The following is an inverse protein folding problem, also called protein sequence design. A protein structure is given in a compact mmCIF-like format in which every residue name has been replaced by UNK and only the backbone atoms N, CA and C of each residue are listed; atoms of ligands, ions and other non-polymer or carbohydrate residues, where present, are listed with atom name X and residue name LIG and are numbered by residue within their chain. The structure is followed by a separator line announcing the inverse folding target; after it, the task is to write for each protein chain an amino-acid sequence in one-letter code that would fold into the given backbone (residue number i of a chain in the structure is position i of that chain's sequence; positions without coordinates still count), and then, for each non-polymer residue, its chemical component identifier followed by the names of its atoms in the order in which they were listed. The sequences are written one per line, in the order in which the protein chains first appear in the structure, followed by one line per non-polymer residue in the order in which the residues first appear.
data_IF_808763895878
#
_entry.id   IF_808763895878
#
_cell.length_a   1.000
_cell.length_b   1.000
_cell.length_c   1.000
_cell.angle_alpha   90.00
_cell.angle_beta   90.00
_cell.angle_gamma   90.00
#
_symmetry.space_group_name_H-M   'P 1'
#
loop_
_entity.id
_entity.type
_entity.pdbx_description
1 polymer ?
#
# COMPACT_ATOMS: atom_id res chain seq x y z
N UNK A 1 -38.52 5.46 -38.19
CA UNK A 1 -37.61 5.75 -38.81
C UNK A 1 -37.16 6.78 -38.92
N UNK A 2 -36.01 7.59 -38.49
CA UNK A 2 -35.49 9.01 -39.02
C UNK A 2 -33.75 9.21 -38.13
N UNK A 3 -32.92 8.68 -38.70
CA UNK A 3 -31.30 8.82 -38.87
C UNK A 3 -31.03 10.35 -38.20
N UNK A 4 -30.74 11.35 -37.12
CA UNK A 4 -30.50 12.63 -36.95
C UNK A 4 -29.13 12.57 -37.37
N UNK A 5 -28.46 13.00 -38.74
CA UNK A 5 -27.08 13.26 -38.68
C UNK A 5 -27.12 15.05 -38.52
N UNK A 6 -26.46 15.37 -37.20
CA UNK A 6 -25.86 16.42 -37.07
C UNK A 6 -24.82 16.33 -36.92
N UNK A 7 -23.31 17.26 -37.64
CA UNK A 7 -22.06 17.55 -37.97
C UNK A 7 -22.01 18.83 -37.11
N UNK A 8 -20.99 18.93 -36.43
CA UNK A 8 -19.81 20.28 -36.61
C UNK A 8 -20.40 22.09 -36.45
N UNK A 9 -19.66 22.05 -35.76
CA UNK A 9 -18.93 23.89 -35.86
C UNK A 9 -20.28 24.80 -35.17
N UNK A 10 -19.62 25.65 -34.23
CA UNK A 10 -19.24 26.96 -33.75
C UNK A 10 -17.65 27.19 -32.81
N UNK A 11 -16.64 27.38 -33.37
CA UNK A 11 -15.66 28.06 -32.71
C UNK A 11 -16.12 30.03 -32.54
N UNK A 12 -16.33 29.99 -31.93
CA UNK A 12 -16.36 31.24 -31.32
C UNK A 12 -14.79 31.34 -30.49
N UNK A 13 -14.48 33.05 -31.30
CA UNK A 13 -13.47 34.04 -30.98
C UNK A 13 -12.78 34.07 -29.33
N UNK A 14 -11.69 34.23 -29.19
CA UNK A 14 -10.71 34.89 -27.95
C UNK A 14 -11.37 36.33 -27.88
N UNK A 15 -11.69 36.08 -26.60
CA UNK A 15 -11.32 37.87 -25.85
C UNK A 15 -9.88 37.58 -25.03
N UNK A 16 -8.68 38.61 -25.33
CA UNK A 16 -7.74 38.53 -24.34
C UNK A 16 -7.76 39.48 -23.07
N UNK A 17 -7.90 38.80 -21.83
CA UNK A 17 -7.66 39.33 -20.85
C UNK A 17 -6.44 39.11 -20.45
N UNK A 18 -5.41 39.60 -20.42
CA UNK A 18 -4.23 39.54 -19.42
C UNK A 18 -4.38 40.13 -18.14
N UNK A 19 -4.59 39.27 -17.60
CA UNK A 19 -4.35 39.01 -16.23
C UNK A 19 -3.12 37.73 -15.46
N UNK A 20 -2.73 39.07 -15.10
CA UNK A 20 -1.41 38.77 -14.11
C UNK A 20 -1.93 38.30 -12.73
N UNK A 21 -1.91 37.21 -13.11
CA UNK A 21 -2.02 36.31 -11.94
C UNK A 21 -1.08 35.92 -11.39
N UNK A 22 -0.28 36.58 -10.44
CA UNK A 22 0.88 36.25 -9.42
C UNK A 22 0.64 34.74 -9.48
N UNK A 23 1.88 33.97 -10.11
CA UNK A 23 1.75 32.37 -9.86
C UNK A 23 2.12 32.41 -8.34
N UNK A 24 1.24 32.26 -6.73
CA UNK A 24 1.68 31.53 -5.45
C UNK A 24 3.19 30.85 -5.57
N UNK A 25 4.27 31.45 -4.71
CA UNK A 25 5.44 30.39 -5.17
C UNK A 25 4.82 28.74 -4.64
N UNK A 26 5.04 27.56 -5.88
CA UNK A 26 4.97 26.43 -5.14
C UNK A 26 5.68 26.24 -3.70
N UNK A 27 5.04 25.82 -2.97
CA UNK A 27 5.51 25.08 -2.00
C UNK A 27 6.26 24.06 -2.06
N UNK A 28 7.92 24.29 -1.68
CA UNK A 28 7.69 22.58 -2.20
C UNK A 28 7.19 21.47 -1.31
N UNK A 29 6.87 20.71 -2.10
CA UNK A 29 6.04 19.29 -1.24
C UNK A 29 6.55 19.15 -0.02
N UNK A 30 5.99 18.91 0.85
CA UNK A 30 6.52 18.53 2.57
C UNK A 30 7.13 16.68 1.96
N UNK A 31 8.11 16.83 2.85
CA UNK A 31 8.80 15.34 2.54
C UNK A 31 7.69 14.73 2.89
N UNK A 32 7.17 14.39 3.96
CA UNK A 32 5.86 13.39 4.63
C UNK A 32 5.11 14.19 5.24
N UNK A 33 3.90 14.17 5.66
CA UNK A 33 2.68 14.48 6.06
C UNK A 33 1.69 14.88 4.81
N UNK A 34 0.44 14.05 4.53
CA UNK A 34 -0.38 14.67 4.01
C UNK A 34 -1.60 16.16 4.33
N UNK A 35 -2.33 16.06 3.30
CA UNK A 35 -3.57 17.21 4.47
C UNK A 35 -4.09 16.80 5.50
N UNK A 36 -3.92 17.55 6.41
CA UNK A 36 -4.65 17.37 7.57
C UNK A 36 -6.23 16.17 7.40
N UNK A 37 -6.32 15.31 7.82
CA UNK A 37 -7.95 14.64 8.41
C UNK A 37 -9.19 15.47 8.26
N UNK A 38 -8.96 16.39 9.01
CA UNK A 38 -10.35 17.03 9.21
C UNK A 38 -10.69 17.36 7.81
N UNK A 39 -9.65 18.04 7.28
CA UNK A 39 -9.74 18.25 5.16
C UNK A 39 -10.08 17.59 4.68
N UNK A 40 -9.28 16.21 4.98
CA UNK A 40 -9.93 14.87 3.88
C UNK A 40 -11.33 14.27 3.87
N UNK A 41 -11.46 14.13 5.55
CA UNK A 41 -13.09 14.10 5.79
C UNK A 41 -14.17 15.21 5.23
N UNK A 42 -13.86 16.27 5.27
CA UNK A 42 -15.11 17.65 4.94
C UNK A 42 -14.82 16.91 3.25
N UNK A 43 -13.76 16.63 2.76
CA UNK A 43 -13.80 16.90 0.81
C UNK A 43 -14.61 15.56 0.73
N UNK A 44 -14.81 14.83 1.31
CA UNK A 44 -15.17 13.15 1.11
C UNK A 44 -16.01 12.92 1.89
N UNK A 45 -17.07 13.77 2.49
CA UNK A 45 -18.23 13.49 3.73
C UNK A 45 -19.39 12.81 2.37
N UNK A 46 -19.65 13.71 1.71
CA UNK A 46 -20.59 13.01 0.70
C UNK A 46 -20.86 11.59 0.26
N UNK A 47 -18.63 11.26 -0.34
CA UNK A 47 -18.63 9.54 -0.48
C UNK A 47 -18.71 8.94 0.13
N UNK A 48 -18.44 9.47 1.89
CA UNK A 48 -18.31 8.55 2.53
C UNK A 48 -20.12 7.93 3.40
N UNK A 49 -21.05 8.96 3.68
CA UNK A 49 -22.52 9.28 3.21
C UNK A 49 -22.75 8.01 2.78
N UNK A 50 -22.67 8.41 1.49
CA UNK A 50 -23.64 7.35 0.59
C UNK A 50 -22.23 5.48 0.49
N UNK A 51 -21.41 5.84 0.62
CA UNK A 51 -20.56 4.23 1.33
C UNK A 51 -21.60 3.71 2.42
N UNK A 52 -21.88 4.68 3.52
CA UNK A 52 -22.56 3.90 4.33
C UNK A 52 -23.74 3.38 4.51
N UNK A 53 -24.70 4.26 3.28
CA UNK A 53 -25.78 4.18 3.08
C UNK A 53 -25.70 2.64 2.16
N UNK A 54 -24.75 2.33 1.33
CA UNK A 54 -24.64 1.62 0.39
C UNK A 54 -24.15 -0.08 0.94
N UNK A 55 -23.53 0.17 2.28
CA UNK A 55 -23.13 -0.87 2.97
C UNK A 55 -24.30 -1.13 3.97
N UNK A 56 -25.43 -0.62 4.53
CA UNK A 56 -26.45 -0.91 4.92
C UNK A 56 -27.54 -1.56 3.62
N UNK A 57 -27.65 -1.16 2.70
CA UNK A 57 -28.59 -1.31 1.74
C UNK A 57 -28.21 -2.72 0.76
N UNK A 58 -26.78 -3.04 0.77
CA UNK A 58 -26.06 -4.10 0.03
C UNK A 58 -27.07 -5.73 -0.36
N UNK A 59 -27.72 -5.63 0.59
CA UNK A 59 -28.65 -6.75 0.87
C UNK A 59 -29.69 -6.83 0.19
N UNK A 60 -30.28 -5.64 -0.17
CA UNK A 60 -31.66 -5.26 -0.84
C UNK A 60 -31.52 -4.93 -2.07
N UNK A 61 -29.97 -4.80 -2.35
CA UNK A 61 -29.93 -5.25 -3.74
C UNK A 61 -30.20 -5.79 -5.27
N UNK A 62 -30.47 -5.77 -6.34
CA UNK A 62 -31.24 -6.67 -7.25
C UNK A 62 -30.83 -6.32 -8.64
N UNK A 63 -29.45 -7.27 -9.03
CA UNK A 63 -28.96 -8.39 -8.49
C UNK A 63 -28.15 -7.94 -7.09
N UNK A 64 -27.87 -8.99 -6.61
CA UNK A 64 -26.66 -9.05 -5.55
C UNK A 64 -25.87 -8.81 -5.38
N UNK A 65 -24.68 -7.86 -4.80
CA UNK A 65 -23.35 -7.47 -5.10
C UNK A 65 -22.48 -8.60 -5.18
N UNK A 66 -21.92 -9.32 -6.10
CA UNK A 66 -20.95 -10.45 -6.64
C UNK A 66 -20.08 -10.82 -4.76
N UNK A 67 -20.36 -11.92 -4.90
CA UNK A 67 -19.63 -12.55 -3.71
C UNK A 67 -21.11 -13.06 -2.36
N UNK A 68 -21.92 -12.10 -2.52
CA UNK A 68 -23.26 -12.36 -1.89
C UNK A 68 -24.06 -12.85 -2.20
N UNK A 69 -23.93 -15.16 -1.65
CA UNK A 69 -24.97 -15.78 -2.19
C UNK A 69 -26.36 -15.30 -2.71
N UNK A 70 -27.03 -16.17 -3.58
CA UNK A 70 -28.49 -15.61 -3.93
C UNK A 70 -29.36 -16.90 -2.57
N UNK A 71 -28.50 -17.74 -2.27
CA UNK A 71 -29.75 -18.41 -1.12
C UNK A 71 -29.35 -17.95 0.01
N UNK A 72 -29.08 -16.62 0.37
CA UNK A 72 -28.59 -16.30 2.04
C UNK A 72 -29.90 -16.04 2.60
N UNK A 73 -29.86 -16.93 3.72
CA UNK A 73 -30.84 -17.19 5.08
C UNK A 73 -30.82 -15.37 5.45
N UNK A 74 -31.86 -14.85 6.12
CA UNK A 74 -31.80 -13.16 6.59
C UNK A 74 -30.18 -12.86 7.23
N UNK A 75 -29.98 -11.52 7.01
CA UNK A 75 -28.38 -11.36 8.07
C UNK A 75 -29.06 -11.01 9.03
N UNK A 76 -28.10 -11.54 10.02
CA UNK A 76 -27.91 -10.90 11.06
C UNK A 76 -27.35 -9.95 11.73
N UNK A 77 -27.24 -8.90 13.03
CA UNK A 77 -26.68 -7.84 13.10
C UNK A 77 -26.22 -8.06 14.33
N UNK A 78 -24.45 -7.88 14.56
CA UNK A 78 -23.28 -7.70 15.10
C UNK A 78 -23.02 -6.49 15.54
N UNK A 79 -22.29 -6.15 16.81
CA UNK A 79 -22.03 -4.90 16.94
C UNK A 79 -21.10 -4.91 17.47
N UNK A 80 -19.62 -3.93 17.56
CA UNK A 80 -18.61 -4.36 18.31
C UNK A 80 -17.95 -3.06 18.18
N UNK A 81 -16.92 -3.10 19.74
CA UNK A 81 -16.17 -1.87 20.28
C UNK A 81 -15.18 -2.47 19.50
N UNK A 82 -14.44 -1.65 18.97
CA UNK A 82 -12.90 -2.17 18.33
C UNK A 82 -11.91 -0.76 18.75
N UNK A 83 -10.96 -1.27 20.13
CA UNK A 83 -9.97 -0.39 20.31
C UNK A 83 -9.36 0.40 19.51
N UNK A 84 -8.70 1.40 19.04
CA UNK A 84 -7.57 1.58 18.00
C UNK A 84 -6.25 3.04 18.81
N UNK A 85 -5.64 2.64 18.94
CA UNK A 85 -4.46 3.55 19.23
C UNK A 85 -3.52 4.30 18.56
N UNK A 86 -3.70 5.19 17.24
CA UNK A 86 -2.90 5.54 16.01
C UNK A 86 -2.09 5.93 16.65
N UNK A 87 -0.98 6.40 16.10
CA UNK A 87 -0.05 7.50 16.25
C UNK A 87 0.01 8.20 15.61
N UNK A 88 0.14 9.95 16.57
CA UNK A 88 0.36 11.02 16.34
C UNK A 88 1.34 11.25 15.12
N UNK A 89 0.86 12.34 14.10
CA UNK A 89 1.17 12.97 12.76
C UNK A 89 2.68 13.20 13.56
N UNK A 90 2.62 14.22 14.61
CA UNK A 90 3.80 14.47 15.23
C UNK A 90 5.17 13.59 15.34
N UNK A 91 4.61 12.77 15.75
CA UNK A 91 5.84 11.47 16.20
C UNK A 91 6.31 10.77 14.67
N UNK A 92 5.15 10.40 14.39
CA UNK A 92 5.73 10.01 12.62
C UNK A 92 6.28 10.54 11.68
N UNK A 93 6.02 12.01 11.63
CA UNK A 93 7.18 13.57 11.41
C UNK A 93 8.20 13.17 11.52
N UNK A 94 8.79 13.10 13.08
CA UNK A 94 9.74 13.21 13.32
C UNK A 94 10.64 11.60 13.07
N UNK A 95 10.02 10.82 13.28
CA UNK A 95 10.55 9.74 12.94
C UNK A 95 10.47 9.43 11.15
N UNK A 96 9.91 10.18 10.83
CA UNK A 96 10.23 10.00 9.16
C UNK A 96 11.91 10.36 8.73
N UNK A 97 12.08 11.51 9.30
CA UNK A 97 12.95 12.25 9.20
C UNK A 97 14.52 11.36 9.68
N UNK A 98 14.39 10.59 10.55
CA UNK A 98 15.37 9.89 11.12
C UNK A 98 15.65 8.55 11.21
N UNK A 99 14.36 7.48 9.76
CA UNK A 99 14.31 6.11 9.95
C UNK A 99 15.25 5.70 8.45
N UNK A 100 15.63 7.22 7.39
CA UNK A 100 15.79 6.93 6.25
C UNK A 100 16.89 7.66 6.47
N UNK A 101 18.45 6.99 6.28
CA UNK A 101 19.44 7.24 5.82
C UNK A 101 19.99 7.83 4.39
N UNK A 102 20.64 7.91 3.45
CA UNK A 102 21.26 8.65 2.90
C UNK A 102 21.90 7.53 1.92
N UNK A 103 21.52 6.67 0.92
CA UNK A 103 21.98 5.24 0.68
C UNK A 103 21.95 3.96 1.51
N UNK A 104 20.57 4.49 2.44
CA UNK A 104 20.52 3.27 3.21
C UNK A 104 19.16 2.64 2.49
N UNK A 105 19.45 1.23 1.67
CA UNK A 105 17.98 0.89 1.22
C UNK A 105 18.38 -0.53 2.06
N UNK A 106 19.16 -1.66 2.27
CA UNK A 106 18.89 -2.66 2.52
C UNK A 106 18.79 -2.94 3.73
N UNK A 107 18.90 -4.30 5.11
CA UNK A 107 18.68 -4.20 5.83
C UNK A 107 19.55 -3.10 6.79
N UNK A 108 18.86 -2.86 7.93
CA UNK A 108 19.44 -2.14 9.13
C UNK A 108 20.66 -3.19 9.88
N UNK A 109 21.31 -2.55 10.41
CA UNK A 109 22.73 -3.55 11.67
C UNK A 109 21.58 -3.33 12.52
N UNK A 110 22.20 -4.23 13.78
CA UNK A 110 22.05 -4.46 14.95
C UNK A 110 21.99 -2.85 15.62
N UNK A 111 22.75 -2.50 15.55
CA UNK A 111 22.98 -0.79 16.32
C UNK A 111 22.34 0.31 15.96
N UNK A 112 22.06 -0.04 14.52
CA UNK A 112 20.98 0.88 14.06
C UNK A 112 19.71 0.74 14.29
N UNK A 113 19.28 -0.78 14.59
CA UNK A 113 17.83 -1.33 14.89
C UNK A 113 17.88 -0.29 16.65
N UNK A 114 19.04 -0.52 17.43
CA UNK A 114 18.91 -0.24 18.76
C UNK A 114 19.00 1.40 18.89
N UNK A 115 19.60 2.16 17.41
CA UNK A 115 19.72 3.46 17.74
C UNK A 115 17.99 3.93 17.32
N UNK A 116 17.26 3.34 16.59
CA UNK A 116 15.92 3.50 16.22
C UNK A 116 14.89 3.01 17.21
N UNK A 117 15.64 2.03 18.45
CA UNK A 117 14.62 1.55 19.42
C UNK A 117 14.83 2.77 20.59
N UNK A 118 16.00 3.47 20.83
CA UNK A 118 16.09 4.42 21.83
C UNK A 118 15.39 6.13 21.41
N UNK A 119 15.62 6.31 19.76
CA UNK A 119 14.66 7.15 19.35
C UNK A 119 13.06 6.75 20.27
N UNK A 120 12.63 5.83 19.76
CA UNK A 120 11.03 5.60 20.14
C UNK A 120 10.22 5.09 21.63
N UNK A 121 11.60 4.98 22.20
CA UNK A 121 11.36 4.43 23.73
C UNK A 121 10.34 5.57 24.37
N UNK A 122 9.98 7.23 24.35
CA UNK A 122 9.69 8.08 24.64
C UNK A 122 8.67 9.05 23.71
N UNK A 123 8.25 7.85 22.82
CA UNK A 123 7.52 8.26 21.83
C UNK A 123 6.31 7.16 21.97
N UNK A 124 4.88 7.64 21.20
CA UNK A 124 3.70 6.55 20.47
C UNK A 124 3.71 5.89 19.69
N UNK A 125 5.50 5.15 19.71
CA UNK A 125 5.15 4.30 18.18
C UNK A 125 6.11 3.31 18.65
N UNK A 126 6.21 2.05 18.32
CA UNK A 126 7.11 0.84 18.53
C UNK A 126 7.69 0.87 17.45
N UNK A 127 9.25 -0.03 17.63
CA UNK A 127 10.09 -0.11 16.92
C UNK A 127 9.83 -0.82 15.32
N UNK A 128 8.63 -1.79 15.43
CA UNK A 128 8.33 -2.18 14.58
C UNK A 128 7.36 -1.55 13.63
N UNK A 129 6.58 -0.65 14.46
CA UNK A 129 5.93 0.83 13.33
C UNK A 129 6.95 1.44 13.01
N UNK A 130 8.16 1.77 13.86
CA UNK A 130 9.45 2.68 13.07
C UNK A 130 10.09 1.80 11.66
N UNK A 131 9.83 0.48 11.60
CA UNK A 131 10.76 0.16 10.95
C UNK A 131 9.82 -0.25 9.23
N UNK A 132 8.73 -0.13 9.76
CA UNK A 132 7.92 -0.35 8.80
C UNK A 132 7.48 1.34 8.09
N UNK A 133 7.47 1.77 8.87
CA UNK A 133 7.55 3.91 8.55
C UNK A 133 8.37 3.53 7.44
N UNK A 134 9.68 3.53 7.87
CA UNK A 134 11.36 3.39 6.85
C UNK A 134 10.85 2.31 5.61
N UNK A 135 10.18 1.72 5.88
CA UNK A 135 10.01 0.72 4.41
C UNK A 135 9.26 1.37 3.46
N UNK A 136 7.60 2.18 4.24
CA UNK A 136 6.91 2.46 3.48
C UNK A 136 7.90 3.94 2.73
N UNK A 137 8.98 4.80 3.62
CA UNK A 137 9.11 5.88 2.92
C UNK A 137 10.38 5.52 2.13
N UNK A 138 11.04 4.58 2.18
CA UNK A 138 11.79 4.25 1.23
C UNK A 138 11.01 3.50 -0.51
N UNK A 139 9.76 3.05 -0.23
CA UNK A 139 9.21 3.30 -1.35
C UNK A 139 8.84 4.35 -1.95
N UNK A 140 8.28 5.30 -1.76
CA UNK A 140 8.21 6.13 -1.21
C UNK A 140 9.42 7.07 -2.39
N UNK A 141 10.51 7.15 -1.70
CA UNK A 141 11.59 7.98 -2.10
C UNK A 141 11.98 6.98 -3.75
N UNK A 142 11.53 5.66 -3.62
CA UNK A 142 12.15 5.00 -5.01
C UNK A 142 11.16 5.27 -6.16
N UNK A 143 9.86 5.33 -5.72
CA UNK A 143 8.91 5.88 -6.78
C UNK A 143 9.16 7.23 -7.49
N UNK A 144 9.19 8.48 -6.72
CA UNK A 144 9.35 9.44 -6.92
C UNK A 144 10.43 10.06 -7.21
N UNK A 145 11.93 9.05 -7.27
CA UNK A 145 13.20 9.40 -7.74
C UNK A 145 13.55 8.66 -8.94
N UNK A 146 12.79 8.05 -9.67
CA UNK A 146 13.13 6.75 -10.71
C UNK A 146 13.26 7.87 -11.60
N UNK A 147 12.75 8.76 -11.96
CA UNK A 147 12.77 9.73 -13.26
C UNK A 147 14.01 10.19 -13.16
N UNK A 148 14.43 11.00 -11.89
CA UNK A 148 15.87 11.13 -11.92
C UNK A 148 16.93 10.38 -11.99
N UNK A 149 16.93 8.97 -11.21
CA UNK A 149 17.79 8.06 -11.75
C UNK A 149 17.27 7.72 -12.80
N UNK A 150 16.31 7.38 -13.98
CA UNK A 150 16.79 7.10 -15.37
C UNK A 150 17.58 8.39 -16.20
N UNK A 151 17.29 9.70 -16.22
CA UNK A 151 18.34 10.68 -16.29
C UNK A 151 19.85 10.42 -16.14
N UNK A 152 20.18 9.73 -14.86
CA UNK A 152 21.51 9.28 -14.53
C UNK A 152 22.18 7.93 -15.02
N UNK A 153 21.13 7.23 -16.38
CA UNK A 153 21.96 5.90 -16.78
C UNK A 153 23.01 6.31 -17.37
N UNK A 154 23.23 6.80 -18.43
CA UNK A 154 24.89 7.15 -19.29
C UNK A 154 25.39 7.33 -17.89
N UNK A 155 25.57 7.76 -17.27
CA UNK A 155 27.01 8.33 -15.87
C UNK A 155 26.93 7.04 -14.79
N UNK A 156 26.30 6.04 -14.71
CA UNK A 156 26.32 4.98 -14.44
C UNK A 156 26.62 4.14 -14.54
N UNK A 157 26.42 3.85 -15.33
CA UNK A 157 27.01 2.83 -16.70
C UNK A 157 28.98 3.21 -17.04
N UNK A 158 28.67 4.36 -17.15
CA UNK A 158 30.35 4.71 -17.77
C UNK A 158 31.25 4.75 -16.23
N UNK A 159 30.60 4.68 -14.82
CA UNK A 159 31.42 4.52 -13.25
C UNK A 159 31.40 2.74 -13.17
N UNK A 160 29.97 2.20 -13.80
CA UNK A 160 30.10 1.13 -13.67
C UNK A 160 31.76 0.36 -14.72
N UNK A 161 31.46 0.35 -15.47
CA UNK A 161 32.54 -0.01 -16.71
C UNK A 161 33.73 0.63 -16.11
N UNK A 162 34.39 1.88 -15.27
CA UNK A 162 35.26 2.53 -14.52
C UNK A 162 35.66 1.23 -13.60
N UNK A 163 34.76 0.75 -12.82
CA UNK A 163 34.96 -0.53 -11.86
C UNK A 163 34.29 -0.27 -10.35
N UNK A 164 33.29 0.67 -10.56
CA UNK A 164 32.30 1.04 -9.25
C UNK A 164 31.27 -0.33 -9.50
N UNK A 165 31.53 -0.19 -7.60
CA UNK A 165 30.64 -1.49 -7.68
C UNK A 165 28.88 -0.96 -7.72
N UNK A 166 28.05 -1.96 -7.91
CA UNK A 166 26.24 -1.34 -7.69
C UNK A 166 25.85 -0.50 -6.50
N UNK A 167 26.35 -1.48 -5.41
CA UNK A 167 26.70 -0.96 -4.16
C UNK A 167 26.89 0.54 -4.00
N UNK A 168 28.40 0.98 -4.22
CA UNK A 168 29.08 2.05 -3.91
C UNK A 168 28.10 3.11 -4.33
N UNK A 169 27.79 3.14 -5.94
CA UNK A 169 27.02 3.57 -7.07
C UNK A 169 25.75 4.15 -6.44
N UNK A 170 24.82 3.40 -5.76
CA UNK A 170 23.19 3.38 -4.63
C UNK A 170 23.98 4.25 -3.47
N UNK A 171 25.05 4.22 -2.82
CA UNK A 171 25.27 4.71 -1.56
C UNK A 171 25.83 6.63 -2.27
N UNK A 172 26.63 6.75 -3.38
CA UNK A 172 27.02 7.65 -3.93
C UNK A 172 25.66 8.48 -4.30
N UNK A 173 25.16 7.89 -5.52
CA UNK A 173 24.00 8.38 -6.00
C UNK A 173 22.55 8.58 -5.70
N UNK A 174 21.91 7.68 -4.16
CA UNK A 174 21.23 7.89 -3.21
C UNK A 174 20.20 6.89 -4.01
N UNK A 175 20.58 6.24 -4.70
CA UNK A 175 19.14 5.08 -5.34
C UNK A 175 19.08 3.59 -4.85
N UNK A 176 17.94 2.92 -4.67
CA UNK A 176 18.07 1.49 -4.44
C UNK A 176 19.12 0.52 -5.31
N UNK A 177 19.83 -0.47 -4.84
CA UNK A 177 20.75 -0.96 -5.64
C UNK A 177 20.32 -1.67 -6.59
N UNK A 178 19.27 -2.72 -6.60
CA UNK A 178 18.62 -2.89 -7.47
C UNK A 178 18.06 -2.42 -8.79
N UNK A 179 17.55 -1.21 -8.64
CA UNK A 179 17.32 -0.20 -9.44
C UNK A 179 18.31 0.38 -10.27
N UNK A 180 19.61 1.09 -9.55
CA UNK A 180 20.55 0.99 -10.61
C UNK A 180 20.96 -0.17 -11.48
N UNK A 181 20.78 -1.49 -10.86
CA UNK A 181 21.53 -2.35 -11.38
C UNK A 181 20.76 -3.00 -12.72
N UNK A 182 19.17 -2.51 -12.97
CA UNK A 182 18.50 -2.60 -13.51
C UNK A 182 18.53 -1.39 -14.57
N UNK A 183 19.27 -0.33 -14.14
CA UNK A 183 19.59 0.70 -15.03
C UNK A 183 20.56 0.64 -16.14
N UNK A 184 21.59 -0.27 -15.00
CA UNK A 184 22.92 -0.45 -15.90
C UNK A 184 22.93 -1.54 -16.59
N UNK A 185 22.07 -2.91 -16.83
CA UNK A 185 21.78 -3.82 -17.39
C UNK A 185 20.88 -3.02 -19.17
N UNK A 186 19.92 -2.17 -18.66
CA UNK A 186 19.63 -1.54 -19.58
C UNK A 186 20.50 -0.67 -20.56
N UNK A 187 21.51 0.28 -19.98
CA UNK A 187 21.95 0.87 -20.77
C UNK A 187 23.52 -0.15 -21.22
N UNK A 188 23.40 -1.47 -21.11
CA UNK A 188 24.41 -1.87 -21.35
C UNK A 188 23.24 -3.38 -23.16
N UNK A 189 22.09 -2.19 -23.55
CA UNK A 189 21.82 -2.78 -24.34
C UNK A 189 20.29 -4.19 -24.21
N UNK A 190 20.60 -4.19 -22.63
CA UNK A 190 19.29 -5.82 -22.36
C UNK A 190 18.00 -5.20 -22.94
N UNK A 191 17.32 -6.15 -23.28
CA UNK A 191 15.73 -5.92 -23.32
C UNK A 191 15.16 -6.04 -21.42
N UNK A 192 14.12 -5.26 -21.50
CA UNK A 192 13.23 -5.38 -20.48
C UNK A 192 12.95 -7.19 -19.71
N UNK A 193 12.50 -7.71 -21.08
CA UNK A 193 12.15 -9.47 -20.73
C UNK A 193 13.30 -9.80 -20.21
N UNK A 194 14.38 -9.31 -20.97
CA UNK A 194 15.92 -10.51 -20.59
C UNK A 194 16.31 -10.28 -19.21
N UNK A 195 16.06 -8.39 -19.12
CA UNK A 195 16.37 -8.63 -17.47
C UNK A 195 15.63 -9.14 -16.31
N UNK A 196 14.21 -9.01 -16.61
CA UNK A 196 13.48 -9.37 -15.70
C UNK A 196 13.82 -11.34 -16.09
N UNK A 197 14.04 -11.85 -16.90
CA UNK A 197 14.09 -13.52 -16.62
C UNK A 197 15.19 -13.38 -16.25
N UNK A 198 16.58 -13.04 -16.12
CA UNK A 198 17.47 -12.74 -16.04
C UNK A 198 17.40 -12.74 -14.57
N UNK A 199 17.17 -12.46 -13.45
CA UNK A 199 17.37 -11.94 -12.36
C UNK A 199 16.18 -12.78 -11.26
N UNK A 200 15.09 -13.53 -12.09
CA UNK A 200 14.81 -14.50 -11.81
C UNK A 200 15.55 -16.08 -12.05
N UNK A 201 16.95 -16.05 -12.65
CA UNK A 201 17.19 -16.98 -12.70
C UNK A 201 19.12 -16.65 -12.79
N UNK A 202 19.24 -15.84 -11.77
CA UNK A 202 21.11 -15.41 -11.52
C UNK A 202 22.04 -16.08 -12.27
N UNK A 203 21.98 -17.35 -11.91
CA UNK A 203 22.81 -18.38 -12.60
C UNK A 203 23.24 -18.34 -14.35
N UNK A 204 22.35 -17.46 -14.86
CA UNK A 204 22.23 -16.96 -16.16
C UNK A 204 23.23 -15.79 -16.49
N UNK A 205 23.85 -15.03 -14.97
CA UNK A 205 24.52 -14.01 -15.33
C UNK A 205 26.17 -14.67 -15.25
N UNK A 206 26.84 -13.59 -16.20
CA UNK A 206 28.34 -13.70 -16.20
C UNK A 206 28.88 -13.84 -14.82
N UNK A 207 29.78 -13.89 -14.36
CA UNK A 207 30.38 -14.20 -12.76
C UNK A 207 30.34 -12.33 -12.08
N UNK A 208 31.20 -11.24 -12.97
CA UNK A 208 30.57 -9.83 -12.42
C UNK A 208 29.24 -9.59 -12.25
N UNK A 209 28.35 -9.61 -13.12
CA UNK A 209 26.91 -9.33 -12.82
C UNK A 209 26.07 -10.31 -12.24
N UNK A 210 26.57 -11.45 -11.91
CA UNK A 210 26.18 -12.15 -10.45
C UNK A 210 26.20 -11.68 -9.17
N UNK A 211 27.44 -11.61 -9.63
CA UNK A 211 28.02 -11.11 -7.85
C UNK A 211 27.12 -9.42 -7.27
N UNK A 212 27.75 -8.80 -8.73
CA UNK A 212 26.52 -7.51 -8.38
C UNK A 212 25.15 -7.54 -8.37
N UNK A 213 24.74 -8.70 -8.57
CA UNK A 213 23.37 -9.31 -8.63
C UNK A 213 22.94 -9.42 -6.93
N UNK A 214 23.55 -10.58 -6.60
CA UNK A 214 24.00 -10.96 -5.34
C UNK A 214 24.05 -9.72 -4.28
N UNK A 215 25.29 -8.85 -4.43
CA UNK A 215 25.76 -7.57 -3.44
C UNK A 215 24.30 -6.67 -3.83
N UNK A 216 23.68 -6.37 -4.60
CA UNK A 216 22.52 -5.61 -4.83
C UNK A 216 21.27 -5.63 -3.90
N UNK A 217 21.53 -7.11 -4.36
CA UNK A 217 19.79 -7.68 -3.48
C UNK A 217 20.06 -7.96 -2.39
N UNK A 218 20.81 -8.07 -1.72
CA UNK A 218 21.35 -7.89 -0.04
C UNK A 218 21.23 -6.75 0.72
N UNK A 219 21.87 -5.89 -0.40
CA UNK A 219 21.44 -4.57 0.29
C UNK A 219 20.28 -3.88 -0.47
N UNK A 220 19.01 -4.34 -0.67
CA UNK A 220 17.80 -3.61 -1.45
C UNK A 220 16.79 -4.53 -1.16
N UNK A 221 15.97 -4.05 0.36
CA UNK A 221 15.25 -4.51 0.90
C UNK A 221 13.52 -4.21 0.15
N UNK A 222 13.86 -3.30 -0.69
CA UNK A 222 12.75 -2.59 -1.12
C UNK A 222 12.38 -3.32 -2.18
N UNK A 223 13.78 -3.50 -3.20
CA UNK A 223 13.31 -3.81 -4.68
C UNK A 223 13.48 -5.53 -4.80
N UNK A 224 13.62 -6.13 -3.53
CA UNK A 224 13.88 -7.62 -3.22
C UNK A 224 13.26 -8.10 -4.22
N UNK A 225 13.49 -9.25 -4.36
CA UNK A 225 12.74 -10.42 -5.30
C UNK A 225 12.32 -11.26 -4.45
N UNK A 226 12.63 -11.66 -3.83
CA UNK A 226 12.30 -12.64 -2.92
C UNK A 226 11.38 -11.95 -1.63
N UNK A 227 9.92 -12.48 -1.20
CA UNK A 227 8.77 -11.58 -0.33
C UNK A 227 8.38 -12.85 0.24
N UNK A 228 8.81 -14.13 0.34
CA UNK A 228 7.99 -15.34 0.59
C UNK A 228 7.39 -15.67 1.97
N UNK A 229 8.81 -14.79 3.14
CA UNK A 229 8.21 -14.88 4.27
C UNK A 229 6.79 -13.71 4.75
N UNK A 230 7.78 -12.60 3.80
CA UNK A 230 6.09 -11.79 4.20
C UNK A 230 4.77 -11.96 3.89
N UNK A 231 4.67 -12.88 2.70
CA UNK A 231 3.58 -13.20 2.22
C UNK A 231 2.41 -14.14 3.02
N UNK A 232 3.90 -15.21 3.78
CA UNK A 232 2.92 -16.01 4.60
C UNK A 232 2.43 -15.47 6.24
N UNK A 233 3.25 -14.53 6.63
CA UNK A 233 2.66 -13.90 7.76
C UNK A 233 1.63 -13.01 7.87
N UNK A 234 1.47 -12.39 6.06
CA UNK A 234 0.10 -11.44 6.05
C UNK A 234 -0.86 -12.53 6.09
N UNK A 235 -0.90 -13.90 5.20
CA UNK A 235 -1.90 -15.03 5.17
C UNK A 235 -1.98 -15.50 6.91
N UNK A 236 -1.13 -15.71 7.49
CA UNK A 236 -1.70 -15.57 8.48
C UNK A 236 -2.52 -14.94 9.62
N UNK A 237 -2.01 -13.24 9.25
CA UNK A 237 -2.83 -12.24 9.81
C UNK A 237 -3.88 -12.14 9.66
N UNK A 238 -4.13 -12.39 8.49
CA UNK A 238 -5.61 -12.62 7.38
C UNK A 238 -6.47 -13.50 8.13
N UNK A 239 -6.11 -14.68 8.47
CA UNK A 239 -6.56 -15.88 9.18
C UNK A 239 -6.98 -15.31 10.56
N UNK A 240 -6.12 -14.43 11.18
CA UNK A 240 -6.10 -14.37 12.98
C UNK A 240 -7.68 -13.64 12.84
N UNK A 241 -7.92 -12.69 11.89
CA UNK A 241 -8.92 -11.59 11.55
C UNK A 241 -9.82 -12.58 11.16
N UNK A 242 -10.04 -13.43 10.21
CA UNK A 242 -11.15 -14.08 9.76
C UNK A 242 -12.04 -14.81 11.06
N UNK A 243 -11.04 -15.75 11.88
CA UNK A 243 -11.22 -16.73 13.21
C UNK A 243 -11.82 -15.43 14.27
N UNK A 244 -11.48 -14.60 14.46
CA UNK A 244 -11.59 -13.40 15.45
C UNK A 244 -13.66 -12.96 14.89
N UNK A 245 -13.74 -13.12 13.78
CA UNK A 245 -15.43 -13.06 13.83
C UNK A 245 -15.95 -13.84 13.43
N UNK A 246 -15.74 -15.35 12.63
CA UNK A 246 -16.31 -16.24 13.04
C UNK A 246 -16.39 -16.95 14.17
N UNK A 247 -15.19 -16.95 15.27
CA UNK A 247 -15.81 -17.48 16.40
C UNK A 247 -16.97 -16.40 17.69
N UNK A 248 -17.16 -15.46 17.19
CA UNK A 248 -18.13 -14.35 17.60
C UNK A 248 -19.33 -14.57 16.83
N UNK A 249 -19.91 -16.31 15.73
CA UNK A 249 -21.18 -16.37 15.27
C UNK A 249 -21.28 -15.29 13.94
N UNK A 250 -20.57 -14.56 13.52
CA UNK A 250 -20.54 -13.93 12.03
C UNK A 250 -20.42 -14.39 11.21
N UNK A 251 -20.78 -14.50 9.96
CA UNK A 251 -21.13 -15.02 8.92
C UNK A 251 -19.70 -14.02 7.68
N UNK A 252 -18.90 -15.10 7.20
CA UNK A 252 -17.56 -14.23 6.37
C UNK A 252 -17.84 -15.14 5.12
N UNK A 253 -17.29 -14.48 3.85
CA UNK A 253 -16.45 -15.22 3.48
C UNK A 253 -14.48 -14.41 3.42
N UNK A 254 -14.28 -15.65 3.05
CA UNK A 254 -12.58 -15.22 2.97
C UNK A 254 -12.47 -15.28 1.68
N UNK A 255 -11.06 -14.58 1.34
CA UNK A 255 -10.58 -14.53 0.34
C UNK A 255 -10.32 -15.84 -0.83
N UNK A 256 -9.78 -16.49 -0.62
CA UNK A 256 -9.17 -17.53 -0.88
C UNK A 256 -11.03 -18.21 -1.30
N UNK A 257 -11.94 -18.76 -0.81
CA UNK A 257 -13.18 -19.19 -1.44
C UNK A 257 -13.48 -18.39 -2.59
N UNK A 258 -13.73 -17.39 -2.18
CA UNK A 258 -14.10 -16.08 -3.36
C UNK A 258 -12.81 -16.04 -4.95
N UNK A 259 -11.61 -16.50 -4.67
CA UNK A 259 -10.88 -16.24 -5.79
C UNK A 259 -11.36 -17.87 -6.18
N UNK A 260 -11.30 -18.89 -5.58
CA UNK A 260 -11.97 -19.78 -6.16
C UNK A 260 -13.33 -20.54 -7.18
N UNK A 261 -14.41 -19.71 -6.47
CA UNK A 261 -15.79 -19.35 -7.10
C UNK A 261 -15.31 -18.66 -8.45
N UNK A 262 -14.69 -17.24 -8.64
CA UNK A 262 -15.16 -16.97 -9.82
C UNK A 262 -13.82 -16.77 -10.56
N UNK A 263 -13.17 -18.14 -10.10
CA UNK A 263 -12.48 -18.31 -11.00
C UNK A 263 -12.52 -19.52 -12.38
N UNK A 264 -13.85 -20.35 -11.64
CA UNK A 264 -14.58 -21.27 -12.04
C UNK A 264 -15.39 -20.69 -13.33
N UNK A 265 -16.22 -19.74 -12.64
CA UNK A 265 -17.34 -18.42 -12.94
C UNK A 265 -16.76 -17.66 -13.78
N UNK A 266 -15.26 -16.94 -13.90
CA UNK A 266 -15.85 -15.87 -14.56
C UNK A 266 -13.99 -15.84 -15.19
N UNK A 267 -13.18 -16.95 -14.79
CA UNK A 267 -11.54 -17.19 -15.38
C UNK A 267 -10.42 -16.44 -14.46
N UNK A 268 -11.43 -15.16 -13.99
CA UNK A 268 -10.08 -14.85 -12.85
C UNK A 268 -10.96 -13.96 -11.75
N UNK A 269 -10.30 -13.82 -10.73
CA UNK A 269 -10.65 -13.03 -9.75
C UNK A 269 -11.08 -11.62 -9.68
N UNK A 270 -11.80 -11.35 -9.16
CA UNK A 270 -13.28 -10.19 -9.76
C UNK A 270 -13.28 -9.49 -8.09
N UNK A 271 -12.46 -8.39 -7.72
CA UNK A 271 -12.84 -7.74 -6.19
C UNK A 271 -13.22 -8.86 -5.38
N UNK A 272 -11.53 -9.24 -4.32
CA UNK A 272 -11.76 -10.15 -3.79
C UNK A 272 -10.91 -9.61 -2.25
N UNK A 273 -12.21 -8.49 -1.07
CA UNK A 273 -11.27 -8.36 0.04
C UNK A 273 -10.92 -9.62 0.95
N UNK A 274 -10.49 -9.57 1.99
CA UNK A 274 -9.96 -10.62 2.84
C UNK A 274 -11.18 -11.20 3.11
N UNK A 275 -11.48 -10.17 3.81
CA UNK A 275 -13.26 -10.76 4.47
C UNK A 275 -14.90 -9.81 3.67
N UNK A 276 -15.10 -10.49 3.31
CA UNK A 276 -16.42 -10.27 3.09
C UNK A 276 -17.70 -10.42 4.06
N UNK A 277 -18.41 -9.75 4.42
CA UNK A 277 -19.18 -9.90 5.71
C UNK A 277 -20.89 -10.44 5.39
N UNK A 278 -21.17 -11.34 5.39
CA UNK A 278 -22.43 -12.29 5.01
C UNK A 278 -23.95 -11.42 5.99
N UNK A 279 -23.04 -10.39 7.19
CA UNK A 279 -24.01 -10.01 8.30
C UNK A 279 -24.38 -8.78 8.00
N UNK A 280 -24.59 -7.65 8.58
CA UNK A 280 -24.45 -6.60 9.20
C UNK A 280 -23.81 -6.29 10.49
N UNK A 281 -22.77 -5.87 10.20
CA UNK A 281 -21.73 -5.62 10.88
C UNK A 281 -21.29 -3.86 11.49
N UNK A 282 -21.37 -3.70 12.24
CA UNK A 282 -21.07 -2.60 12.72
C UNK A 282 -19.45 -2.79 13.63
N UNK A 283 -18.64 -1.43 13.65
CA UNK A 283 -17.47 -1.69 14.52
C UNK A 283 -17.57 0.01 14.98
N UNK A 284 -17.31 0.07 15.92
CA UNK A 284 -17.27 1.89 16.77
C UNK A 284 -18.77 2.41 15.77
N UNK A 285 -19.43 2.08 16.19
CA UNK A 285 -20.58 2.80 15.39
C UNK A 285 -20.87 2.87 13.92
N UNK A 286 -19.60 2.00 13.20
CA UNK A 286 -20.04 2.70 11.61
C UNK A 286 -19.67 1.40 10.89
N UNK A 287 -21.16 1.01 10.04
CA UNK A 287 -21.06 -0.25 9.32
C UNK A 287 -19.55 -0.77 8.43
N UNK A 288 -19.90 -1.58 8.82
CA UNK A 288 -18.81 -2.47 8.11
C UNK A 288 -19.09 -3.88 7.01
N UNK A 289 -18.78 -3.45 5.51
CA UNK A 289 -19.12 -4.68 4.44
C UNK A 289 -18.43 -5.53 4.72
N UNK A 290 -16.74 -5.53 4.55
CA UNK A 290 -15.82 -5.87 4.04
C UNK A 290 -14.28 -5.58 5.17
N UNK A 291 -13.63 -6.30 5.40
CA UNK A 291 -12.15 -5.65 5.72
C UNK A 291 -11.42 -6.29 4.79
N UNK A 292 -9.88 -4.99 4.35
CA UNK A 292 -8.76 -6.10 3.44
C UNK A 292 -7.66 -6.06 4.95
N UNK A 293 -6.88 -6.44 5.15
CA UNK A 293 -5.62 -6.86 6.26
C UNK A 293 -4.98 -6.03 5.81
N UNK A 294 -3.96 -5.14 6.36
CA UNK A 294 -2.48 -4.44 6.15
C UNK A 294 -1.44 -5.50 7.21
N UNK A 295 -0.79 -6.25 6.34
CA UNK A 295 0.74 -6.65 7.32
C UNK A 295 1.81 -5.52 7.04
N UNK A 296 1.35 -4.24 7.51
CA UNK A 296 2.18 -3.16 7.53
C UNK A 296 1.57 -1.85 8.83
N UNK A 297 2.45 -1.16 9.03
CA UNK A 297 2.21 -0.12 9.54
C UNK A 297 1.75 1.28 8.36
N UNK A 298 0.38 1.78 8.57
CA UNK A 298 -0.34 2.18 7.58
C UNK A 298 0.43 3.83 8.07
N UNK A 299 1.40 4.30 7.19
CA UNK A 299 1.90 5.97 7.27
C UNK A 299 1.53 6.82 6.27
N UNK A 300 1.57 7.87 6.90
CA UNK A 300 1.23 9.25 6.28
C UNK A 300 1.86 9.60 4.82
N UNK A 301 2.02 8.78 3.98
CA UNK A 301 2.82 8.52 3.02
C UNK A 301 2.00 8.29 1.42
N UNK A 302 2.27 9.48 0.88
CA UNK A 302 1.56 9.85 -0.60
C UNK A 302 1.40 8.44 -1.17
N UNK A 303 2.38 7.76 -1.29
CA UNK A 303 2.51 6.50 -2.16
C UNK A 303 1.54 5.15 -1.56
N UNK A 304 1.87 4.93 -0.55
CA UNK A 304 1.19 4.26 -0.15
C UNK A 304 -0.44 4.28 -0.05
N UNK A 305 -1.18 5.48 0.40
CA UNK A 305 -1.88 6.38 0.52
C UNK A 305 -2.92 6.21 -0.83
N UNK A 306 -2.39 6.47 -1.68
CA UNK A 306 -2.75 6.31 -3.07
C UNK A 306 -2.99 4.81 -3.58
N UNK A 307 -2.38 3.69 -3.44
CA UNK A 307 -2.60 2.73 -3.55
C UNK A 307 -3.31 1.97 -3.19
N UNK A 308 -3.50 2.50 -1.46
CA UNK A 308 -4.78 1.82 -0.68
C UNK A 308 -6.17 2.46 -0.89
N UNK A 309 -6.58 3.58 -1.22
CA UNK A 309 -7.27 4.65 -1.72
C UNK A 309 -7.98 3.58 -2.53
N UNK A 310 -7.01 3.56 -3.82
CA UNK A 310 -7.27 2.78 -5.20
C UNK A 310 -7.68 1.27 -4.61
N UNK A 311 -7.64 0.61 -3.89
CA UNK A 311 -7.85 -0.53 -4.03
C UNK A 311 -9.36 -0.56 -3.06
N UNK A 312 -9.60 -0.11 -2.14
CA UNK A 312 -10.55 0.41 -1.07
C UNK A 312 -11.33 0.29 -2.23
N UNK A 313 -11.10 1.65 -2.97
CA UNK A 313 -12.43 2.38 -3.63
C UNK A 313 -13.24 1.31 -4.65
N UNK A 314 -12.37 0.29 -4.87
CA UNK A 314 -13.04 -0.99 -5.86
C UNK A 314 -14.05 -1.34 -5.15
N UNK A 315 -13.58 -1.88 -3.85
CA UNK A 315 -14.62 -2.85 -2.61
C UNK A 315 -15.77 -2.05 -2.20
N UNK A 316 -15.44 -0.66 -1.95
CA UNK A 316 -16.54 0.58 -1.47
C UNK A 316 -17.52 0.81 -2.70
N UNK A 317 -17.04 0.89 -3.94
CA UNK A 317 -18.42 0.71 -5.16
C UNK A 317 -18.80 -0.75 -5.75
N UNK A 318 -18.57 -1.37 -4.59
CA UNK A 318 -19.25 -2.65 -4.93
C UNK A 318 -19.73 -3.35 -3.32
N UNK A 319 -19.50 -2.93 -2.12
CA UNK A 319 -20.24 -3.58 -1.23
C UNK A 319 -20.55 -2.43 -0.57
N UNK A 320 -20.30 -1.09 -0.51
CA UNK A 320 -19.76 -0.07 0.90
C UNK A 320 -19.10 0.23 1.13
N UNK A 321 -19.06 0.99 2.54
CA UNK A 321 -17.79 1.23 2.98
C UNK A 321 -17.68 0.06 3.84
N UNK A 322 -15.88 -0.95 3.85
CA UNK A 322 -16.10 -1.51 4.73
C UNK A 322 -14.54 -1.00 5.71
N UNK A 323 -13.62 -1.73 5.75
CA UNK A 323 -12.85 -1.42 7.21
C UNK A 323 -10.90 -1.79 6.43
N UNK A 324 -10.21 -0.87 7.05
CA UNK A 324 -8.93 -1.86 6.62
C UNK A 324 -8.16 -1.84 8.33
N UNK A 325 -7.74 -2.71 8.41
CA UNK A 325 -6.86 -3.19 9.71
C UNK A 325 -5.49 -3.34 9.60
N UNK A 326 -4.86 -2.29 9.83
CA UNK A 326 -3.19 -2.90 9.88
C UNK A 326 -2.80 -3.21 10.75
N UNK A 327 -1.94 -4.46 10.79
CA UNK A 327 -1.05 -5.15 11.82
C UNK A 327 -0.19 -4.19 12.43
N UNK A 328 0.56 -2.91 12.20
CA UNK A 328 1.43 -2.13 13.18
C UNK A 328 0.88 -0.77 13.46
N UNK A 329 -0.76 -0.78 13.36
CA UNK A 329 -1.49 -0.05 13.68
C UNK A 329 -1.10 1.14 12.40
N UNK A 330 -1.67 2.36 12.65
CA UNK A 330 -1.55 3.75 11.34
C UNK A 330 -1.27 5.27 12.15
N UNK A 331 -1.16 5.76 11.10
CA UNK A 331 -1.01 7.64 11.88
C UNK A 331 -2.68 7.56 11.87
N UNK A 332 -3.19 8.52 12.93
CA UNK A 332 -4.12 9.24 13.14
C UNK A 332 -4.19 10.42 12.11
N UNK A 333 -3.18 10.74 10.85
CA UNK A 333 -3.69 11.93 9.94
C UNK A 333 -4.08 11.40 8.84
N UNK A 334 -4.52 9.84 9.03
CA UNK A 334 -4.87 8.89 7.60
C UNK A 334 -6.13 9.51 8.20
N UNK A 335 -7.07 9.43 6.31
CA UNK A 335 -8.51 8.77 6.14
C UNK A 335 -8.38 8.15 4.53
N UNK A 336 -8.63 7.30 4.56
CA UNK A 336 -9.21 6.29 3.57
C UNK A 336 -10.57 6.71 3.10
N UNK A 337 -11.34 6.91 2.06
CA UNK A 337 -12.36 7.48 2.02
C UNK A 337 -13.43 6.02 1.39
N UNK A 338 -14.44 6.19 2.50
CA UNK A 338 -15.38 4.67 2.35
C UNK A 338 -15.19 3.68 3.54
N UNK A 339 -13.97 4.10 4.34
CA UNK A 339 -13.45 3.33 4.85
C UNK A 339 -13.50 3.39 6.35
N UNK A 340 -13.48 2.35 7.43
CA UNK A 340 -13.07 2.64 8.98
C UNK A 340 -11.23 2.06 8.59
N UNK A 341 -10.76 2.88 9.71
CA UNK A 341 -8.93 2.42 9.73
C UNK A 341 -9.18 1.77 11.52
N UNK A 342 -8.67 0.53 11.55
CA UNK A 342 -8.60 -0.70 12.72
C UNK A 342 -7.03 -0.47 12.48
N UNK A 343 -6.77 -0.88 14.28
CA UNK A 343 -5.48 -1.65 14.31
C UNK A 343 -5.51 -2.82 14.93
N UNK A 344 -4.76 -3.76 15.47
CA UNK A 344 -5.01 -5.00 16.18
C UNK A 344 -5.62 -5.13 17.09
N UNK A 345 -6.01 -3.74 18.12
CA UNK A 345 -6.63 -4.06 18.91
C UNK A 345 -7.34 -5.24 19.93
N UNK A 346 -8.35 -6.37 19.33
CA UNK A 346 -9.00 -6.67 19.94
C UNK A 346 -8.54 -8.76 19.59
N UNK A 347 -7.24 -8.39 18.91
CA UNK A 347 -6.68 -9.85 17.99
C UNK A 347 -5.43 -10.50 18.80
N UNK A 348 -5.52 -12.03 19.18
CA UNK A 348 -4.14 -12.81 19.01
C UNK A 348 -3.30 -12.68 18.16
N UNK A 349 -2.03 -12.17 18.46
CA UNK A 349 -1.11 -11.74 18.09
C UNK A 349 -0.18 -13.42 17.86
N UNK A 350 -0.64 -13.92 18.64
CA UNK A 350 0.46 -15.37 18.98
C UNK A 350 0.76 -16.32 17.96
N UNK A 351 -0.01 -16.07 17.39
CA UNK A 351 0.66 -17.10 16.02
C UNK A 351 1.44 -16.54 14.82
N UNK A 352 1.80 -15.31 15.22
CA UNK A 352 2.86 -14.57 13.96
C UNK A 352 3.90 -14.78 14.85
N UNK A 353 3.77 -15.16 16.35
CA UNK A 353 5.48 -15.38 16.94
C UNK A 353 6.00 -16.98 16.87
N UNK A 354 4.65 -17.72 16.43
CA UNK A 354 5.55 -18.68 16.34
C UNK A 354 6.36 -19.56 14.86
N UNK A 355 5.94 -18.82 14.31
CA UNK A 355 6.29 -18.79 12.60
C UNK A 355 8.33 -18.23 12.76
N UNK A 356 8.76 -17.59 13.68
CA UNK A 356 10.12 -17.30 13.80
C UNK A 356 11.32 -17.93 14.11
N UNK A 357 10.52 -19.53 14.74
CA UNK A 357 11.42 -20.65 15.45
C UNK A 357 11.64 -21.86 14.45
N UNK A 358 11.57 -21.68 13.40
CA UNK A 358 11.62 -22.45 12.21
C UNK A 358 12.75 -22.14 11.39
#
# INVERSE_FOLDING_TARGET
MERGQYRRNMAAKRASGSGNRRRKPKKKPKAHGGPPKKELIERHIEYDKSAKSAANNRFNLSPLPIGIPENLTAPGHFTFDWENNPVSLKTEAFLAEKVVKRGEFGWLSDERVAEIGEMVDDLDMTIDQALSLRSAMLQQKTVYSHGLLQARGKALYRLYREGASVVDLSKKFDFPPMNIFRLILKEMGWSKSRIKETLRAPSKFKQRERNEFEAAEAADRVSNVDQSETHSRADIFEDILADWFENQGVRVRRQGEMVKEQMQEHGRPVNTPDLLFLDHVEINGEPVAWIDAKHFYGADVNFQRKKIVKQAGRYVDTWGQGALVFRHGFCENIHIPGTVLLDCGPLDLDPLNKSTES
#
